data_IF_432758936905
#
_entry.id   IF_432758936905
#
_cell.length_a   1.000
_cell.length_b   1.000
_cell.length_c   1.000
_cell.angle_alpha   90.00
_cell.angle_beta   90.00
_cell.angle_gamma   90.00
#
_symmetry.space_group_name_H-M   'P 1'
#
loop_
_entity.id
_entity.type
_entity.pdbx_description
1 polymer ?
#
# COMPACT_ATOMS: atom_id res chain seq x y z
N UNK A 1 -5.13 4.99 -16.94
CA UNK A 1 -3.98 6.20 -16.81
C UNK A 1 -2.77 5.09 -15.98
N UNK A 2 -1.48 4.35 -16.50
CA UNK A 2 -0.43 4.05 -15.10
C UNK A 2 -0.02 5.58 -14.28
N UNK A 3 -0.44 5.81 -13.17
CA UNK A 3 0.14 6.80 -12.33
C UNK A 3 1.20 6.03 -11.60
N UNK A 4 2.35 6.85 -11.23
CA UNK A 4 3.38 6.07 -10.16
C UNK A 4 3.55 7.57 -9.29
N UNK A 5 3.29 6.34 -7.97
CA UNK A 5 3.80 7.38 -6.55
C UNK A 5 5.05 7.51 -5.79
N UNK A 6 5.49 8.52 -5.56
CA UNK A 6 6.48 8.50 -4.49
C UNK A 6 6.51 8.00 -3.16
N UNK A 7 6.59 6.54 -3.14
CA UNK A 7 6.77 6.30 -1.23
C UNK A 7 7.45 7.23 -0.96
N UNK A 8 7.76 7.42 0.22
CA UNK A 8 8.11 7.23 1.68
C UNK A 8 9.87 6.22 1.54
N UNK A 9 11.09 6.57 2.28
CA UNK A 9 11.93 5.92 2.12
C UNK A 9 11.85 5.22 3.37
N UNK A 10 11.90 3.67 3.28
CA UNK A 10 11.58 2.47 4.34
C UNK A 10 9.95 1.93 4.34
N UNK A 11 9.38 2.57 3.38
CA UNK A 11 7.85 1.79 2.92
C UNK A 11 8.05 0.81 2.61
N UNK A 12 7.79 -0.58 3.31
CA UNK A 12 7.67 -1.61 2.83
C UNK A 12 5.94 -2.71 2.87
N UNK A 13 5.71 -3.15 1.33
CA UNK A 13 4.00 -2.94 1.30
C UNK A 13 4.54 -4.65 0.92
N UNK A 14 3.67 -5.34 0.75
CA UNK A 14 3.31 -6.73 0.61
C UNK A 14 1.76 -6.08 -0.29
N UNK A 15 1.76 -6.63 -1.15
CA UNK A 15 -0.03 -7.16 -1.98
C UNK A 15 -0.54 -8.55 -1.70
N UNK A 16 -1.46 -7.98 -0.91
CA UNK A 16 -3.00 -8.46 -0.34
C UNK A 16 -3.93 -9.65 -1.50
N UNK A 17 -4.05 -10.93 -1.66
CA UNK A 17 -4.94 -11.45 -2.38
C UNK A 17 -5.95 -12.00 -1.75
N UNK A 18 -7.19 -12.03 -2.16
CA UNK A 18 -8.07 -13.06 -1.48
C UNK A 18 -8.26 -13.84 -3.31
N UNK A 19 -8.87 -15.17 -3.35
CA UNK A 19 -9.02 -15.70 -4.51
C UNK A 19 -8.51 -15.24 -5.66
N UNK A 20 -7.21 -15.02 -5.70
CA UNK A 20 -6.00 -14.46 -7.02
C UNK A 20 -6.62 -12.88 -7.44
N UNK A 21 -7.83 -12.30 -6.37
CA UNK A 21 -7.82 -10.83 -6.58
C UNK A 21 -7.29 -10.08 -5.59
N UNK A 22 -6.42 -9.03 -6.44
CA UNK A 22 -5.78 -8.18 -5.48
C UNK A 22 -6.74 -7.51 -4.52
N UNK A 23 -6.61 -7.30 -2.97
CA UNK A 23 -7.75 -6.60 -2.63
C UNK A 23 -7.05 -5.54 -1.62
N UNK A 24 -5.96 -5.09 -1.37
CA UNK A 24 -5.30 -4.37 -0.55
C UNK A 24 -3.74 -4.41 -0.58
N UNK A 25 -3.38 -3.99 0.58
CA UNK A 25 -1.76 -3.81 0.91
C UNK A 25 -1.80 -3.74 2.45
N UNK A 26 -0.38 -4.85 2.69
CA UNK A 26 0.23 -5.00 4.14
C UNK A 26 1.03 -4.19 4.24
N UNK A 27 1.58 -2.80 5.23
CA UNK A 27 2.07 -1.95 5.75
C UNK A 27 3.08 -3.07 7.08
N UNK A 28 4.30 -3.63 6.48
CA UNK A 28 4.93 -4.21 7.22
C UNK A 28 5.64 -3.36 8.47
N UNK A 29 5.83 -1.74 8.25
CA UNK A 29 6.36 -1.09 9.18
C UNK A 29 5.34 -0.79 10.03
N UNK A 30 3.93 -0.32 9.94
CA UNK A 30 2.78 -0.60 11.19
C UNK A 30 2.49 -1.26 11.18
N UNK A 31 2.04 -3.18 10.69
CA UNK A 31 1.82 -4.17 11.33
C UNK A 31 0.92 -4.03 11.18
N UNK A 32 0.01 -3.22 9.80
CA UNK A 32 -1.22 -3.22 9.80
C UNK A 32 -1.86 -3.48 8.00
N UNK A 33 -3.29 -3.68 7.70
CA UNK A 33 -4.12 -3.71 6.38
C UNK A 33 -3.92 -2.01 6.38
N UNK A 34 -3.76 -1.89 4.93
CA UNK A 34 -3.56 -0.89 3.81
C UNK A 34 -4.16 -1.11 2.88
N UNK A 35 -4.54 0.43 2.62
CA UNK A 35 -5.06 0.51 0.54
C UNK A 35 -4.71 1.89 0.00
N UNK A 36 -4.45 1.94 -1.28
CA UNK A 36 -4.05 2.98 -2.03
C UNK A 36 -4.51 4.31 -1.17
N UNK A 37 -5.47 4.56 -0.40
CA UNK A 37 -6.26 6.31 -0.20
C UNK A 37 -5.18 6.18 0.89
N UNK A 38 -4.79 5.21 1.71
CA UNK A 38 -4.34 5.41 3.18
C UNK A 38 -2.57 5.66 2.51
N UNK A 39 -2.44 4.54 1.37
CA UNK A 39 -1.12 5.19 1.13
C UNK A 39 -0.60 6.80 0.89
N UNK A 40 -1.44 7.11 0.28
CA UNK A 40 -1.21 8.29 -0.70
C UNK A 40 -1.74 10.14 0.60
N UNK A 41 -2.65 9.50 1.51
CA UNK A 41 -2.87 10.71 2.25
C UNK A 41 -2.14 10.16 3.57
N UNK A 42 -1.14 9.74 3.56
CA UNK A 42 0.28 9.87 4.51
C UNK A 42 1.19 10.96 3.89
N UNK A 43 1.06 11.03 3.04
CA UNK A 43 2.29 12.49 2.52
C UNK A 43 2.07 13.98 2.47
N UNK A 44 0.70 14.07 3.23
CA UNK A 44 0.64 16.02 3.05
C UNK A 44 0.31 16.04 5.18
#
# INVERSE_FOLDING_TARGET
MLEIFEAPYGTVLFWVYEDNVHVGFYDLVKDCMTDINKILNVIY
#
